data_IF_103345823292
#
_entry.id   IF_103345823292
#
_cell.length_a   1.000
_cell.length_b   1.000
_cell.length_c   1.000
_cell.angle_alpha   90.00
_cell.angle_beta   90.00
_cell.angle_gamma   90.00
#
_symmetry.space_group_name_H-M   'P 1'
#
loop_
_entity.id
_entity.type
_entity.pdbx_description
1 polymer ?
#
# COMPACT_ATOMS: atom_id res chain seq x y z
N UNK A 1 -25.30 -75.49 -2.53
CA UNK A 1 -25.95 -73.88 -2.31
C UNK A 1 -24.66 -73.14 -1.85
N UNK A 2 -23.95 -72.31 -2.03
CA UNK A 2 -23.26 -71.13 -1.63
C UNK A 2 -21.56 -71.99 -0.93
N UNK A 3 -20.63 -71.47 -1.19
CA UNK A 3 -19.77 -70.40 -1.29
C UNK A 3 -18.90 -70.65 -0.25
N UNK A 4 -17.92 -70.55 -0.32
CA UNK A 4 -16.51 -70.51 0.87
C UNK A 4 -15.46 -69.51 -0.24
N UNK A 5 -15.45 -68.78 0.99
CA UNK A 5 -14.31 -67.51 0.11
C UNK A 5 -13.31 -67.65 1.25
N UNK A 6 -12.23 -67.68 -0.11
CA UNK A 6 -10.78 -67.84 0.86
C UNK A 6 -9.77 -67.09 0.13
N UNK A 7 -8.73 -66.15 0.66
CA UNK A 7 -8.03 -64.71 0.09
C UNK A 7 -6.60 -65.60 -0.68
N UNK A 8 -6.23 -65.42 -1.78
CA UNK A 8 -4.74 -64.73 -2.15
C UNK A 8 -5.25 -64.28 -3.66
N UNK A 9 -3.96 -63.14 -3.46
CA UNK A 9 -3.11 -62.84 -4.78
C UNK A 9 -3.25 -61.62 -5.91
N UNK A 10 -2.70 -60.51 -6.04
CA UNK A 10 -1.70 -59.90 -7.05
C UNK A 10 -2.69 -59.41 -8.10
N UNK A 11 -3.03 -58.33 -9.10
CA UNK A 11 -2.20 -57.76 -9.67
C UNK A 11 -2.08 -56.15 -10.22
N UNK A 12 -1.16 -56.11 -10.96
CA UNK A 12 -0.63 -54.69 -11.32
C UNK A 12 -2.02 -54.52 -12.71
N UNK A 13 -2.38 -53.09 -12.59
CA UNK A 13 -3.05 -52.89 -13.47
C UNK A 13 -1.94 -51.60 -14.81
N UNK A 14 -1.77 -52.24 -15.72
CA UNK A 14 -1.16 -51.99 -16.93
C UNK A 14 -1.35 -50.10 -17.44
N UNK A 15 -0.25 -49.66 -17.78
CA UNK A 15 0.17 -48.61 -17.83
C UNK A 15 0.80 -48.65 -19.59
N UNK A 16 -0.17 -48.82 -20.72
CA UNK A 16 -0.03 -49.09 -21.82
C UNK A 16 0.67 -47.98 -22.54
N UNK A 17 2.53 -48.12 -22.75
CA UNK A 17 3.15 -47.13 -23.32
C UNK A 17 2.89 -47.46 -25.02
N UNK A 18 2.31 -46.40 -25.55
CA UNK A 18 1.79 -46.34 -27.45
C UNK A 18 3.31 -46.58 -28.01
N UNK A 19 3.63 -47.08 -28.98
CA UNK A 19 4.65 -47.90 -29.57
C UNK A 19 4.91 -46.26 -30.47
N UNK A 20 6.61 -46.10 -30.62
CA UNK A 20 7.12 -44.90 -31.50
C UNK A 20 6.67 -44.56 -32.54
N UNK A 21 5.82 -45.55 -33.50
CA UNK A 21 5.95 -45.30 -34.89
C UNK A 21 5.00 -44.42 -35.27
N UNK A 22 4.05 -43.99 -34.64
CA UNK A 22 2.77 -43.24 -34.87
C UNK A 22 2.97 -42.04 -34.43
N UNK A 23 4.17 -41.30 -33.87
CA UNK A 23 4.45 -39.36 -33.59
C UNK A 23 4.37 -39.13 -34.85
N UNK A 24 4.89 -39.44 -35.81
CA UNK A 24 5.31 -38.89 -37.17
C UNK A 24 3.39 -37.99 -37.84
N UNK A 25 3.01 -38.83 -37.95
CA UNK A 25 1.41 -38.90 -38.06
C UNK A 25 0.79 -37.95 -37.84
N UNK A 26 0.80 -38.22 -36.17
CA UNK A 26 0.02 -36.99 -35.06
C UNK A 26 0.36 -35.53 -35.33
N UNK A 27 1.75 -35.65 -35.07
CA UNK A 27 2.65 -34.34 -35.52
C UNK A 27 2.30 -33.23 -36.71
N UNK A 28 1.74 -34.07 -37.94
CA UNK A 28 1.72 -33.27 -39.12
C UNK A 28 0.44 -33.27 -39.05
N UNK A 29 -0.89 -33.95 -38.20
CA UNK A 29 -2.07 -33.66 -38.73
C UNK A 29 -2.40 -32.18 -37.27
N UNK A 30 -1.74 -31.93 -36.56
CA UNK A 30 -1.64 -31.28 -35.67
C UNK A 30 -0.97 -29.82 -36.09
N UNK A 31 -0.41 -30.06 -37.11
CA UNK A 31 0.73 -29.18 -37.67
C UNK A 31 -0.47 -28.38 -38.86
N UNK A 32 -1.21 -29.57 -39.58
CA UNK A 32 -2.69 -29.01 -40.63
C UNK A 32 -3.45 -27.83 -40.03
N UNK A 33 -4.36 -28.50 -38.40
CA UNK A 33 -5.16 -27.80 -37.94
C UNK A 33 -4.80 -26.68 -37.46
N UNK A 34 -3.67 -26.41 -37.21
CA UNK A 34 -2.98 -25.34 -36.57
C UNK A 34 -2.77 -24.15 -37.87
N UNK A 35 -2.72 -24.89 -38.80
CA UNK A 35 -2.94 -23.78 -40.35
C UNK A 35 -3.52 -23.33 -40.86
N UNK A 36 -5.13 -23.82 -40.41
CA UNK A 36 -6.65 -23.24 -40.88
C UNK A 36 -6.79 -23.17 -40.07
N UNK A 37 -6.69 -23.00 -38.21
CA UNK A 37 -7.09 -21.76 -37.54
C UNK A 37 -6.31 -20.18 -37.87
N UNK A 38 -5.30 -20.45 -38.54
CA UNK A 38 -4.26 -19.04 -38.22
C UNK A 38 -4.62 -18.22 -40.17
N UNK A 39 -5.64 -19.27 -40.51
CA UNK A 39 -5.60 -18.55 -42.31
C UNK A 39 -7.39 -17.69 -41.95
N UNK A 40 -8.11 -18.55 -40.89
CA UNK A 40 -9.22 -17.85 -40.46
C UNK A 40 -9.12 -16.38 -39.29
N UNK A 41 -8.31 -15.97 -39.00
CA UNK A 41 -7.79 -15.11 -38.18
C UNK A 41 -7.28 -14.18 -39.35
N UNK A 42 -7.67 -13.88 -40.45
CA UNK A 42 -6.41 -13.02 -41.21
C UNK A 42 -7.58 -12.62 -42.45
N UNK A 43 -9.13 -13.15 -42.40
CA UNK A 43 -10.20 -12.90 -42.86
C UNK A 43 -11.23 -12.19 -42.13
N UNK A 44 -10.88 -10.81 -41.33
CA UNK A 44 -11.45 -10.15 -40.30
C UNK A 44 -11.54 -9.28 -41.41
N UNK A 45 -13.06 -8.81 -41.78
CA UNK A 45 -13.19 -7.65 -42.80
C UNK A 45 -12.60 -6.51 -41.75
N UNK A 46 -12.21 -5.70 -42.69
CA UNK A 46 -11.58 -3.89 -42.03
C UNK A 46 -12.68 -3.04 -41.71
N UNK A 47 -14.46 -3.80 -41.57
CA UNK A 47 -15.62 -2.80 -41.94
C UNK A 47 -16.55 -3.79 -40.32
N UNK A 48 -16.17 -2.53 -39.21
CA UNK A 48 -17.54 -3.42 -38.05
C UNK A 48 -18.99 -3.88 -39.11
N UNK A 49 -19.89 -4.66 -38.77
CA UNK A 49 -20.95 -4.62 -39.15
C UNK A 49 -21.84 -3.67 -37.64
N UNK A 50 -22.73 -3.54 -38.11
CA UNK A 50 -23.50 -2.20 -37.14
C UNK A 50 -24.14 -2.62 -35.57
N UNK A 51 -23.68 -4.28 -35.43
CA UNK A 51 -23.67 -4.45 -33.69
C UNK A 51 -22.32 -4.22 -33.62
N UNK A 52 -21.26 -4.57 -33.99
CA UNK A 52 -19.95 -4.73 -33.45
C UNK A 52 -19.60 -2.81 -33.17
N UNK A 53 -20.40 -2.27 -34.03
CA UNK A 53 -20.37 -0.55 -34.52
C UNK A 53 -20.62 0.08 -32.93
N UNK A 54 -22.34 -0.52 -32.65
CA UNK A 54 -23.29 -0.19 -31.62
C UNK A 54 -22.35 -1.03 -29.83
N UNK A 55 -21.72 -1.88 -30.51
CA UNK A 55 -21.14 -2.48 -29.08
C UNK A 55 -19.52 -1.75 -28.83
N UNK A 56 -19.31 -1.35 -29.91
CA UNK A 56 -18.40 -0.71 -29.74
C UNK A 56 -18.36 1.01 -29.04
N UNK A 57 -19.41 1.39 -29.90
CA UNK A 57 -19.74 2.97 -28.59
C UNK A 57 -20.26 2.90 -27.71
N UNK A 58 -20.97 1.85 -26.99
CA UNK A 58 -21.66 1.35 -25.47
C UNK A 58 -20.15 1.21 -24.62
N UNK A 59 -18.95 0.54 -24.88
CA UNK A 59 -17.90 -0.03 -24.73
C UNK A 59 -17.03 1.55 -24.15
N UNK A 60 -16.85 2.67 -25.66
CA UNK A 60 -16.31 3.75 -25.76
C UNK A 60 -16.88 4.70 -24.24
N UNK A 61 -18.62 4.76 -24.56
CA UNK A 61 -19.32 5.49 -23.56
C UNK A 61 -18.85 4.84 -22.15
N UNK A 62 -18.63 4.09 -21.67
CA UNK A 62 -17.99 3.23 -20.46
C UNK A 62 -16.69 3.20 -20.06
N UNK A 63 -15.65 3.53 -21.28
CA UNK A 63 -14.59 4.05 -21.20
C UNK A 63 -14.35 5.57 -20.59
N UNK A 64 -15.16 6.49 -21.14
CA UNK A 64 -15.61 7.70 -21.04
C UNK A 64 -15.86 8.01 -20.02
N UNK A 65 -16.77 7.41 -18.88
CA UNK A 65 -17.02 7.48 -17.81
C UNK A 65 -16.44 6.93 -16.60
N UNK A 66 -15.41 5.96 -16.82
CA UNK A 66 -14.80 5.49 -15.92
C UNK A 66 -13.36 6.36 -15.93
N UNK A 67 -12.77 7.29 -16.89
CA UNK A 67 -11.95 8.23 -17.31
C UNK A 67 -12.57 9.31 -16.05
N UNK A 68 -13.22 9.89 -15.98
CA UNK A 68 -13.52 10.95 -15.16
C UNK A 68 -14.14 10.21 -14.19
N UNK A 69 -14.12 8.99 -13.20
CA UNK A 69 -14.24 8.17 -12.31
C UNK A 69 -13.48 8.56 -10.78
N UNK A 70 -12.08 9.27 -11.52
CA UNK A 70 -11.18 9.53 -10.33
C UNK A 70 -11.54 10.84 -9.57
N UNK A 71 -12.08 11.48 -10.80
CA UNK A 71 -12.23 13.28 -10.46
C UNK A 71 -13.29 13.12 -9.52
N UNK A 72 -15.07 12.61 -9.75
CA UNK A 72 -16.24 11.86 -8.92
C UNK A 72 -15.69 11.52 -7.38
N UNK A 73 -14.80 10.52 -7.13
CA UNK A 73 -14.58 9.88 -6.47
C UNK A 73 -13.34 11.11 -5.68
N UNK A 74 -12.64 11.18 -5.99
CA UNK A 74 -12.01 12.82 -4.97
C UNK A 74 -13.06 13.82 -4.99
N UNK A 75 -13.78 14.22 -5.38
CA UNK A 75 -15.39 15.11 -5.04
C UNK A 75 -16.03 14.51 -3.54
N UNK A 76 -16.51 13.29 -3.71
CA UNK A 76 -17.18 12.77 -2.94
C UNK A 76 -16.42 11.96 -1.56
N UNK A 77 -15.20 12.04 -1.69
CA UNK A 77 -14.25 11.47 -0.69
C UNK A 77 -13.97 13.27 -0.22
N UNK A 78 -13.57 14.11 -0.70
CA UNK A 78 -13.23 15.85 -0.16
C UNK A 78 -14.95 15.96 0.52
N UNK A 79 -16.22 15.81 0.04
CA UNK A 79 -17.55 16.15 0.92
C UNK A 79 -17.56 15.47 2.11
N UNK A 80 -16.95 14.07 1.99
CA UNK A 80 -17.23 13.18 3.29
C UNK A 80 -16.10 13.64 4.32
N UNK A 81 -14.81 14.18 3.96
CA UNK A 81 -13.94 14.16 5.11
C UNK A 81 -14.10 15.50 5.79
N UNK A 82 -14.82 16.60 4.55
CA UNK A 82 -14.92 17.93 5.09
C UNK A 82 -15.80 18.47 6.18
N UNK A 83 -16.79 17.50 5.26
CA UNK A 83 -18.21 17.33 6.52
C UNK A 83 -18.33 16.55 7.92
N UNK A 84 -17.24 15.26 7.81
CA UNK A 84 -16.61 14.42 9.12
C UNK A 84 -17.89 13.63 8.43
N UNK A 85 -18.63 13.28 7.81
CA UNK A 85 -19.84 12.36 7.38
C UNK A 85 -19.21 10.72 8.33
N UNK A 86 -18.21 10.75 7.84
CA UNK A 86 -17.88 9.29 8.42
C UNK A 86 -18.06 9.00 10.03
N UNK A 87 -18.13 10.05 10.65
CA UNK A 87 -17.80 10.07 12.52
C UNK A 87 -18.96 9.10 13.27
N UNK A 88 -19.94 8.74 12.18
CA UNK A 88 -20.92 7.75 13.45
C UNK A 88 -20.10 6.08 13.32
N UNK A 89 -19.69 5.63 12.49
CA UNK A 89 -19.02 4.45 12.44
C UNK A 89 -17.10 4.44 12.61
N UNK A 90 -16.74 5.94 12.08
CA UNK A 90 -15.21 5.81 12.18
C UNK A 90 -14.97 6.94 12.82
N UNK A 91 -13.42 6.98 13.79
CA UNK A 91 -12.75 7.75 14.09
C UNK A 91 -12.23 8.92 13.42
N UNK A 92 -11.82 8.50 12.83
CA UNK A 92 -10.84 9.31 11.37
C UNK A 92 -11.51 8.80 9.78
N UNK A 93 -11.27 10.40 9.32
CA UNK A 93 -11.02 9.54 7.81
C UNK A 93 -10.62 8.76 7.40
N UNK A 94 -8.79 8.58 7.76
CA UNK A 94 -7.78 7.75 7.32
C UNK A 94 -9.00 5.86 7.50
N UNK A 95 -9.35 5.90 8.51
CA UNK A 95 -10.14 4.19 9.20
C UNK A 95 -10.97 4.24 8.07
N UNK A 96 -12.35 5.35 7.70
CA UNK A 96 -13.13 5.53 7.08
C UNK A 96 -12.49 4.72 5.68
N UNK A 97 -11.84 5.53 4.79
CA UNK A 97 -11.21 4.86 4.05
C UNK A 97 -10.86 3.65 3.69
N UNK A 98 -9.45 3.26 4.68
CA UNK A 98 -9.35 2.31 4.77
C UNK A 98 -10.23 1.05 5.07
N UNK A 99 -11.09 0.88 5.94
CA UNK A 99 -11.89 -0.09 6.43
C UNK A 99 -13.26 0.00 5.64
N UNK A 100 -13.48 0.93 4.87
CA UNK A 100 -14.69 0.94 4.25
C UNK A 100 -14.79 0.75 2.65
N UNK A 101 -13.64 1.38 2.07
CA UNK A 101 -13.18 1.57 0.71
C UNK A 101 -11.96 0.56 0.21
N UNK A 102 -11.13 -0.20 1.33
CA UNK A 102 -9.83 -1.08 1.53
C UNK A 102 -8.71 -0.20 0.80
N UNK A 103 -9.08 1.67 0.65
CA UNK A 103 -8.19 2.24 0.08
C UNK A 103 -7.29 2.99 1.22
N UNK A 104 -5.56 2.97 0.72
CA UNK A 104 -4.58 3.72 1.35
C UNK A 104 -5.07 5.08 1.76
N UNK A 105 -5.06 5.50 2.77
CA UNK A 105 -4.69 7.32 3.05
C UNK A 105 -3.73 7.85 2.19
N UNK A 106 -2.90 7.58 1.02
CA UNK A 106 -2.31 8.18 0.29
C UNK A 106 -3.08 7.83 -0.64
N UNK A 107 -3.56 7.00 -1.44
CA UNK A 107 -4.26 7.25 -2.50
C UNK A 107 -5.70 8.09 -2.14
N UNK A 108 -6.61 7.90 -1.20
CA UNK A 108 -6.93 8.74 -1.22
C UNK A 108 -7.49 10.48 -0.74
N UNK A 109 -6.45 10.52 -0.08
CA UNK A 109 -5.53 11.97 -0.36
C UNK A 109 -5.35 12.56 -1.66
N UNK A 110 -4.67 11.95 -2.50
CA UNK A 110 -4.13 12.05 -4.57
C UNK A 110 -5.01 12.26 -4.47
N UNK A 111 -6.52 11.20 -4.50
CA UNK A 111 -7.54 11.64 -5.46
C UNK A 111 -7.93 12.80 -5.24
N UNK A 112 -8.71 13.48 -3.96
CA UNK A 112 -8.80 14.91 -3.39
C UNK A 112 -8.14 16.14 -3.90
N UNK A 113 -6.38 15.55 -3.77
CA UNK A 113 -5.89 16.69 -4.38
C UNK A 113 -6.36 16.44 -6.29
N UNK A 114 -6.53 15.83 -6.91
CA UNK A 114 -6.87 15.24 -7.97
C UNK A 114 -7.77 16.28 -8.99
N UNK A 115 -8.79 16.10 -7.71
CA UNK A 115 -10.03 16.06 -8.04
C UNK A 115 -10.30 18.05 -8.04
N UNK A 116 -9.34 18.29 -6.86
CA UNK A 116 -9.04 20.19 -6.72
C UNK A 116 -8.75 20.72 -7.83
N UNK A 117 -7.36 20.15 -8.12
CA UNK A 117 -6.68 20.53 -9.60
C UNK A 117 -7.92 20.48 -10.75
N UNK A 118 -8.38 19.59 -10.91
CA UNK A 118 -9.12 18.57 -11.96
C UNK A 118 -10.07 20.14 -12.37
N UNK A 119 -11.14 20.56 -11.17
CA UNK A 119 -11.90 21.76 -11.11
C UNK A 119 -10.73 23.46 -11.33
N UNK A 120 -9.42 23.05 -10.98
CA UNK A 120 -9.05 24.32 -11.58
C UNK A 120 -8.79 24.71 -12.83
N UNK A 121 -8.54 23.45 -13.68
CA UNK A 121 -8.16 23.45 -15.31
C UNK A 121 -9.62 22.98 -15.95
N UNK A 122 -10.17 22.50 -15.75
CA UNK A 122 -11.39 22.50 -16.33
C UNK A 122 -12.11 23.36 -16.72
N UNK A 123 -12.10 24.82 -15.97
CA UNK A 123 -12.76 26.34 -16.56
C UNK A 123 -12.46 27.06 -17.72
N UNK A 124 -11.29 26.67 -18.20
CA UNK A 124 -10.49 26.96 -19.07
C UNK A 124 -9.77 26.15 -20.32
N UNK A 125 -9.77 24.79 -20.51
CA UNK A 125 -9.00 24.33 -21.20
C UNK A 125 -9.99 23.06 -22.02
N UNK A 126 -9.11 23.24 -23.43
CA UNK A 126 -9.86 22.60 -24.20
C UNK A 126 -10.46 21.19 -24.37
N UNK A 127 -9.15 20.86 -23.80
CA UNK A 127 -8.66 19.08 -23.30
C UNK A 127 -8.56 19.26 -22.18
N UNK A 128 -10.15 17.88 -21.28
CA UNK A 128 -9.80 17.73 -20.00
C UNK A 128 -8.48 16.82 -19.62
N UNK A 129 -8.22 16.64 -18.19
CA UNK A 129 -7.52 15.43 -18.01
C UNK A 129 -7.92 14.13 -17.77
N UNK A 130 -7.43 13.44 -18.43
CA UNK A 130 -8.07 12.07 -18.96
C UNK A 130 -8.06 10.53 -17.54
N UNK A 131 -6.42 11.07 -16.68
CA UNK A 131 -6.71 10.43 -15.83
C UNK A 131 -5.79 11.23 -14.33
N UNK A 132 -6.05 10.77 -13.50
CA UNK A 132 -5.33 11.41 -12.28
C UNK A 132 -3.78 11.42 -12.21
N UNK A 133 -3.40 10.31 -13.40
CA UNK A 133 -1.62 10.74 -13.16
C UNK A 133 -0.97 11.98 -14.02
N UNK A 134 -2.25 12.19 -14.77
CA UNK A 134 -1.64 13.34 -16.16
C UNK A 134 -1.50 14.93 -15.01
N UNK A 135 -2.61 14.42 -14.02
CA UNK A 135 -3.27 15.87 -12.74
C UNK A 135 -1.96 15.48 -11.89
N UNK A 136 -1.77 15.03 -11.36
CA UNK A 136 -0.74 14.79 -10.25
C UNK A 136 -0.03 15.49 -10.60
N UNK A 137 0.83 15.50 -11.19
CA UNK A 137 2.47 17.04 -11.39
C UNK A 137 1.79 18.02 -11.20
N UNK A 138 -0.01 18.70 -11.48
CA UNK A 138 0.30 19.86 -11.46
C UNK A 138 0.06 20.46 -9.64
N UNK A 139 0.00 19.50 -9.11
CA UNK A 139 -0.37 19.34 -7.25
C UNK A 139 0.47 20.13 -6.87
N UNK A 140 2.27 20.28 -7.48
CA UNK A 140 3.42 20.62 -7.38
C UNK A 140 3.17 22.62 -7.16
N UNK A 141 1.89 22.98 -8.11
CA UNK A 141 2.02 24.24 -8.65
C UNK A 141 0.70 25.05 -8.21
N UNK A 142 1.21 26.08 -7.61
CA UNK A 142 -0.02 27.42 -7.08
C UNK A 142 -1.10 27.12 -7.93
N UNK A 143 -2.74 26.98 -7.22
CA UNK A 143 -3.78 26.56 -8.18
C UNK A 143 -4.05 27.64 -9.37
N UNK A 144 -3.11 29.35 -8.85
CA UNK A 144 -3.61 29.95 -9.88
C UNK A 144 -2.22 29.84 -11.35
N UNK A 145 -1.69 29.36 -11.42
CA UNK A 145 -0.39 28.39 -12.24
C UNK A 145 -1.18 26.92 -12.98
N UNK A 146 -1.76 26.49 -12.11
CA UNK A 146 -2.30 25.00 -12.99
C UNK A 146 -2.69 25.20 -14.36
N UNK A 147 -4.07 25.87 -14.25
CA UNK A 147 -4.65 26.35 -15.70
C UNK A 147 -3.31 26.58 -16.77
N UNK A 148 -2.92 27.59 -16.71
CA UNK A 148 -1.50 27.97 -17.62
C UNK A 148 -0.82 26.95 -17.53
N UNK A 149 -0.29 26.01 -16.88
CA UNK A 149 0.98 25.13 -16.65
C UNK A 149 0.19 23.96 -17.77
N UNK A 150 -1.15 23.55 -17.30
CA UNK A 150 -1.91 22.51 -18.25
C UNK A 150 -2.04 23.22 -19.69
N UNK A 151 -2.58 24.23 -20.41
CA UNK A 151 -2.55 25.20 -21.18
C UNK A 151 -1.39 25.11 -22.18
N UNK A 152 -0.38 25.06 -21.40
CA UNK A 152 1.17 24.80 -22.11
C UNK A 152 0.92 23.39 -22.66
N UNK A 153 0.90 22.47 -21.59
CA UNK A 153 1.58 21.27 -21.52
C UNK A 153 0.38 21.06 -23.01
N UNK A 154 -1.27 21.09 -22.72
CA UNK A 154 -1.66 20.43 -24.22
C UNK A 154 -0.94 21.31 -25.53
N UNK A 155 -0.18 22.47 -25.54
CA UNK A 155 -0.21 22.95 -26.85
C UNK A 155 1.15 22.98 -27.19
N UNK A 156 1.97 21.88 -26.50
CA UNK A 156 3.32 21.29 -26.40
C UNK A 156 3.41 19.77 -26.58
N UNK A 157 2.26 19.05 -26.83
CA UNK A 157 2.01 18.07 -27.00
C UNK A 157 2.49 17.38 -28.03
N UNK A 158 3.89 16.18 -27.82
CA UNK A 158 4.56 15.36 -28.68
C UNK A 158 2.95 14.72 -29.54
N UNK A 159 3.37 14.66 -30.90
CA UNK A 159 2.61 14.13 -31.78
C UNK A 159 1.19 14.04 -31.42
N UNK A 160 -0.22 15.15 -30.29
CA UNK A 160 -1.11 15.21 -29.97
C UNK A 160 -1.20 14.27 -29.11
N UNK A 161 -0.15 13.87 -28.37
CA UNK A 161 -0.65 12.68 -26.86
C UNK A 161 -0.25 13.38 -25.72
N UNK A 162 -0.97 13.76 -25.10
CA UNK A 162 -0.64 14.67 -24.05
C UNK A 162 -0.69 13.15 -22.58
N UNK A 163 1.29 12.98 -22.36
CA UNK A 163 1.40 12.25 -21.34
C UNK A 163 1.36 12.81 -20.03
N UNK A 164 1.27 11.95 -18.69
CA UNK A 164 1.57 12.56 -17.30
C UNK A 164 3.04 12.69 -17.26
N UNK A 165 4.32 11.97 -18.51
CA UNK A 165 5.47 12.69 -17.85
C UNK A 165 5.91 14.06 -18.81
N UNK A 166 5.10 14.06 -19.73
CA UNK A 166 4.92 15.28 -20.56
C UNK A 166 4.64 16.74 -19.51
N UNK A 167 3.38 16.42 -18.65
CA UNK A 167 2.72 17.24 -17.74
C UNK A 167 3.64 17.28 -16.51
N UNK A 168 4.32 16.57 -16.47
CA UNK A 168 5.30 17.18 -15.46
C UNK A 168 6.96 17.69 -15.24
N UNK A 169 6.93 17.48 -17.21
CA UNK A 169 8.50 18.40 -17.64
C UNK A 169 7.91 19.85 -17.56
N UNK A 170 6.68 19.79 -18.44
CA UNK A 170 6.30 21.43 -18.15
C UNK A 170 6.08 22.17 -17.00
N UNK A 171 5.51 21.51 -15.89
CA UNK A 171 5.01 22.10 -14.55
C UNK A 171 6.71 22.89 -13.82
N UNK A 172 7.74 21.38 -13.78
CA UNK A 172 9.31 21.88 -13.92
C UNK A 172 9.15 23.01 -14.42
N UNK A 173 8.85 23.10 -15.55
CA UNK A 173 10.21 24.57 -16.25
C UNK A 173 8.97 25.36 -15.43
N UNK A 174 7.85 25.64 -14.98
CA UNK A 174 7.08 26.38 -14.35
C UNK A 174 7.55 26.48 -12.82
N UNK A 175 7.68 25.85 -12.29
CA UNK A 175 8.57 25.93 -10.89
C UNK A 175 9.80 26.78 -10.93
N UNK A 176 10.84 26.28 -11.99
CA UNK A 176 11.95 26.91 -12.02
C UNK A 176 11.79 28.69 -12.57
N UNK A 177 10.55 28.67 -13.25
CA UNK A 177 10.44 30.24 -13.59
C UNK A 177 9.71 30.59 -12.04
N UNK A 178 9.22 30.37 -11.60
CA UNK A 178 8.35 30.76 -10.31
C UNK A 178 9.58 31.07 -9.52
N UNK A 179 10.06 30.00 -9.33
CA UNK A 179 11.75 30.24 -8.56
C UNK A 179 12.76 31.21 -9.28
N UNK A 180 12.46 31.42 -10.09
CA UNK A 180 13.58 32.72 -10.81
C UNK A 180 13.33 34.36 -10.40
N UNK A 181 11.50 34.37 -10.47
CA UNK A 181 11.04 35.37 -10.54
C UNK A 181 10.99 35.20 -8.85
N UNK A 182 11.07 34.99 -7.86
CA UNK A 182 11.28 35.24 -6.80
C UNK A 182 12.34 35.81 -6.23
N UNK A 183 13.78 35.12 -6.44
CA UNK A 183 14.94 35.75 -6.27
C UNK A 183 15.36 36.85 -7.22
N UNK A 184 14.58 37.17 -8.29
CA UNK A 184 15.11 38.64 -8.96
C UNK A 184 14.08 39.69 -7.88
N UNK A 185 12.78 39.25 -7.36
CA UNK A 185 12.10 40.65 -6.75
C UNK A 185 13.00 40.53 -5.35
N UNK A 186 13.68 39.67 -4.92
CA UNK A 186 14.23 39.55 -3.41
C UNK A 186 15.10 40.94 -3.46
N UNK A 187 16.17 40.16 -4.71
CA UNK A 187 17.07 41.33 -5.16
C UNK A 187 16.39 42.96 -5.46
N UNK A 188 15.64 43.18 -6.20
CA UNK A 188 14.96 44.38 -5.88
C UNK A 188 14.64 45.05 -5.01
N UNK A 189 13.84 44.36 -4.41
CA UNK A 189 13.38 45.21 -2.73
C UNK A 189 14.60 45.28 -1.82
N UNK A 190 15.80 44.41 -1.98
CA UNK A 190 17.03 45.01 -1.14
C UNK A 190 17.68 46.19 -1.85
N UNK A 191 17.33 47.14 -2.66
CA UNK A 191 17.69 48.11 -3.42
C UNK A 191 16.83 49.36 -3.06
N UNK A 192 15.70 49.28 -2.45
CA UNK A 192 14.66 50.25 -2.10
C UNK A 192 15.12 50.22 -0.64
N UNK A 193 15.66 49.81 -0.11
CA UNK A 193 15.71 50.09 1.89
C UNK A 193 17.13 50.75 2.13
N UNK A 194 17.46 51.60 1.11
CA UNK A 194 18.39 52.78 1.76
C UNK A 194 17.94 54.27 1.06
N UNK A 195 17.29 54.90 1.76
CA UNK A 195 16.61 56.24 1.63
C UNK A 195 15.41 56.65 2.73
N UNK A 196 15.59 56.86 3.63
CA UNK A 196 14.88 57.70 4.63
C UNK A 196 15.26 57.44 6.11
N UNK A 197 16.59 58.30 6.45
CA UNK A 197 17.03 58.34 7.58
C UNK A 197 17.44 59.77 7.89
N UNK A 198 17.18 60.31 8.14
CA UNK A 198 17.84 61.87 8.55
C UNK A 198 16.19 63.17 9.18
N UNK A 199 16.16 63.47 10.34
CA UNK A 199 16.96 64.08 11.46
C UNK A 199 16.23 64.10 12.85
N UNK A 200 16.28 64.84 13.59
CA UNK A 200 15.85 64.55 15.32
C UNK A 200 15.66 65.78 15.99
N UNK A 201 15.34 65.08 17.68
CA UNK A 201 15.06 66.41 18.78
C UNK A 201 13.22 66.16 18.83
N UNK A 202 13.30 65.71 20.31
CA UNK A 202 13.46 65.89 21.55
C UNK A 202 12.45 65.72 22.90
N UNK A 203 13.12 65.48 23.72
CA UNK A 203 12.77 65.15 25.14
C UNK A 203 10.79 65.31 25.00
N UNK A 204 10.22 64.51 25.88
CA UNK A 204 9.74 64.67 27.53
C UNK A 204 9.24 63.17 27.90
N UNK A 205 9.40 63.39 29.39
CA UNK A 205 8.92 62.38 30.07
C UNK A 205 7.68 62.42 30.69
N UNK A 206 6.54 61.13 30.79
CA UNK A 206 5.81 60.94 31.54
C UNK A 206 4.88 59.61 31.80
N UNK A 207 5.26 58.69 32.97
CA UNK A 207 4.28 57.82 33.01
C UNK A 207 3.07 57.74 33.43
N UNK A 208 2.28 56.35 33.35
CA UNK A 208 0.87 56.72 33.97
C UNK A 208 0.89 55.15 33.52
N UNK A 209 0.66 54.01 34.41
CA UNK A 209 -0.21 52.98 34.64
C UNK A 209 -1.63 52.71 34.12
N UNK A 210 -1.92 51.59 33.54
CA UNK A 210 -3.08 50.70 34.26
C UNK A 210 -3.42 49.52 33.05
N UNK A 211 -2.53 48.47 33.61
CA UNK A 211 -3.72 46.98 34.10
C UNK A 211 -5.16 46.59 33.24
N UNK A 212 -4.69 45.43 32.84
CA UNK A 212 -6.07 44.22 33.63
C UNK A 212 -5.39 42.89 32.90
N UNK A 213 -4.55 41.85 33.33
CA UNK A 213 -5.29 40.73 34.27
C UNK A 213 -6.79 40.25 33.91
N UNK A 214 -6.67 39.55 33.57
CA UNK A 214 -7.54 37.80 33.01
C UNK A 214 -6.70 36.62 32.76
N UNK A 215 -6.35 35.96 33.93
CA UNK A 215 -5.84 34.43 34.53
C UNK A 215 -7.17 33.63 34.36
N UNK A 216 -7.09 32.76 34.80
CA UNK A 216 -7.76 31.54 34.94
C UNK A 216 -8.08 30.66 33.97
N UNK A 217 -7.82 29.62 33.45
CA UNK A 217 -7.31 28.06 34.79
C UNK A 217 -6.39 26.77 33.77
N UNK A 218 -5.32 26.66 34.25
CA UNK A 218 -4.78 25.11 34.57
C UNK A 218 -6.04 24.12 35.14
N UNK A 219 -5.97 22.69 35.07
CA UNK A 219 -4.98 22.57 35.31
C UNK A 219 -5.59 20.71 35.02
N UNK A 220 -5.40 19.57 34.52
CA UNK A 220 -5.01 18.30 35.00
C UNK A 220 -3.86 17.05 33.80
N UNK A 221 -2.79 17.34 34.26
CA UNK A 221 -2.28 15.76 34.16
C UNK A 221 -2.69 14.68 34.46
N UNK A 222 -3.29 13.76 33.70
CA UNK A 222 -3.29 12.69 33.62
C UNK A 222 -2.33 12.09 32.55
N UNK A 223 -1.22 11.21 33.53
CA UNK A 223 -0.84 10.21 32.59
C UNK A 223 -1.54 9.08 32.91
N UNK A 224 -2.08 9.08 31.63
CA UNK A 224 -3.07 7.95 30.93
C UNK A 224 -1.99 6.85 30.94
N UNK A 225 -2.16 5.55 31.68
CA UNK A 225 -1.61 4.54 31.44
C UNK A 225 -1.73 3.89 29.69
N UNK A 226 -1.22 3.77 28.91
CA UNK A 226 -1.86 2.71 27.85
C UNK A 226 -2.69 1.82 27.43
N UNK A 227 -3.88 2.34 27.15
CA UNK A 227 -5.10 0.54 27.36
C UNK A 227 -3.84 0.05 26.68
N UNK A 228 -3.85 -1.02 27.33
CA UNK A 228 -3.49 -2.90 26.66
C UNK A 228 -4.30 -3.12 25.39
N UNK A 229 -3.96 -3.43 24.27
CA UNK A 229 -4.48 -3.98 23.91
C UNK A 229 -4.10 -4.99 22.20
N UNK A 230 -4.79 -5.74 22.12
CA UNK A 230 -3.76 -6.91 21.28
C UNK A 230 -3.46 -5.71 19.76
N UNK A 231 -4.24 -5.11 19.29
CA UNK A 231 -3.60 -3.92 18.29
C UNK A 231 -3.01 -3.18 18.46
N UNK A 232 -2.36 -2.64 19.50
CA UNK A 232 -1.28 -1.84 19.88
C UNK A 232 -0.39 -2.73 20.81
N UNK A 233 -0.42 -4.22 20.46
CA UNK A 233 0.82 -5.35 21.14
C UNK A 233 1.82 -5.31 20.00
N UNK A 234 3.27 -5.10 20.12
CA UNK A 234 4.53 -5.45 19.28
C UNK A 234 4.46 -7.07 18.54
N UNK A 235 3.72 -7.99 19.34
CA UNK A 235 3.25 -9.61 19.12
C UNK A 235 2.12 -9.77 18.22
N UNK A 236 1.42 -8.73 18.07
CA UNK A 236 0.37 -9.02 17.01
C UNK A 236 0.46 -8.68 15.50
N UNK A 237 0.48 -9.59 14.56
CA UNK A 237 0.35 -8.97 13.58
C UNK A 237 -0.59 -8.20 12.61
N UNK A 238 0.45 -7.16 11.92
CA UNK A 238 -0.55 -6.29 11.36
C UNK A 238 -1.68 -6.96 10.03
N UNK A 239 -1.23 -7.93 9.95
CA UNK A 239 -1.76 -8.89 8.82
C UNK A 239 -2.97 -9.77 9.29
N UNK A 240 -3.96 -9.91 8.70
CA UNK A 240 -4.90 -11.01 8.88
C UNK A 240 -4.72 -12.19 8.62
N UNK A 241 -5.12 -13.57 8.85
CA UNK A 241 -4.82 -14.70 8.52
C UNK A 241 -5.72 -15.22 7.62
N UNK A 242 -5.11 -15.64 6.73
CA UNK A 242 -5.53 -15.94 5.19
C UNK A 242 -6.54 -16.78 4.85
N UNK A 243 -6.47 -17.33 5.65
CA UNK A 243 -7.82 -18.75 5.57
C UNK A 243 -9.54 -17.96 6.95
N UNK A 244 -8.83 -16.91 7.64
CA UNK A 244 -9.96 -16.38 8.88
C UNK A 244 -9.59 -14.92 9.05
N UNK A 245 -10.87 -14.19 8.66
CA UNK A 245 -10.29 -12.95 8.92
C UNK A 245 -11.30 -12.50 10.36
N UNK A 246 -11.88 -13.45 11.00
CA UNK A 246 -12.09 -13.30 12.67
C UNK A 246 -10.93 -13.52 13.25
N UNK A 247 -9.84 -13.75 12.44
CA UNK A 247 -9.04 -14.69 13.83
C UNK A 247 -7.35 -13.36 13.12
N UNK A 248 -6.80 -13.00 14.27
CA UNK A 248 -5.63 -12.73 14.43
C UNK A 248 -4.13 -13.15 14.68
N UNK A 249 -3.17 -12.93 14.27
CA UNK A 249 -1.90 -14.22 14.55
C UNK A 249 -1.21 -13.12 15.81
N UNK A 250 -0.93 -13.92 16.79
CA UNK A 250 -0.20 -13.51 17.69
C UNK A 250 1.33 -13.86 17.58
N UNK A 251 2.63 -13.56 17.44
CA UNK A 251 3.63 -14.12 17.27
C UNK A 251 4.01 -14.88 18.83
N UNK A 252 3.44 -14.83 19.86
CA UNK A 252 3.95 -15.89 21.17
C UNK A 252 2.56 -16.12 21.68
N UNK A 253 1.43 -16.29 21.09
CA UNK A 253 0.00 -16.89 21.60
C UNK A 253 -0.92 -17.45 20.11
N UNK A 254 -0.22 -17.66 19.02
CA UNK A 254 -0.76 -18.31 17.66
C UNK A 254 -1.82 -17.54 17.24
N UNK A 255 -2.59 -17.89 16.54
CA UNK A 255 -3.94 -17.89 15.92
C UNK A 255 -4.96 -17.79 16.84
N UNK A 256 -5.56 -16.40 16.86
CA UNK A 256 -6.67 -16.07 17.96
C UNK A 256 -7.95 -15.45 17.24
N UNK A 257 -8.80 -15.77 18.00
CA UNK A 257 -10.26 -15.65 17.32
C UNK A 257 -10.67 -14.16 18.08
N UNK A 258 -11.31 -13.31 17.66
CA UNK A 258 -12.03 -12.27 17.82
C UNK A 258 -13.38 -13.04 18.23
N UNK A 259 -14.01 -13.84 17.84
CA UNK A 259 -15.42 -14.22 18.38
C UNK A 259 -15.68 -14.51 19.55
N UNK A 260 -14.42 -14.98 20.02
CA UNK A 260 -14.27 -15.39 21.47
C UNK A 260 -14.49 -14.30 22.69
N UNK A 261 -13.49 -13.72 22.28
CA UNK A 261 -12.77 -12.42 23.19
C UNK A 261 -12.31 -10.95 22.19
N UNK A 262 -12.98 -10.46 22.43
CA UNK A 262 -11.68 -8.80 21.75
C UNK A 262 -10.65 -8.44 22.13
N UNK A 263 -9.98 -8.19 21.02
CA UNK A 263 -8.56 -7.54 21.39
C UNK A 263 -8.14 -6.68 22.29
N UNK A 264 -9.17 -5.62 22.84
CA UNK A 264 -9.02 -5.57 24.00
C UNK A 264 -9.14 -6.01 25.17
N UNK A 265 -10.19 -6.45 25.19
CA UNK A 265 -10.21 -7.24 26.52
C UNK A 265 -9.02 -8.28 26.42
N UNK A 266 -8.44 -9.44 25.80
CA UNK A 266 -7.55 -10.07 25.77
C UNK A 266 -5.90 -9.27 25.68
N UNK A 267 -5.46 -7.87 25.37
CA UNK A 267 -4.62 -7.44 25.74
C UNK A 267 -4.08 -6.62 27.15
N UNK A 268 -5.73 -6.38 27.48
CA UNK A 268 -5.97 -6.09 29.05
C UNK A 268 -4.92 -6.81 30.10
N UNK A 269 -5.45 -8.30 29.52
CA UNK A 269 -5.56 -9.27 30.58
C UNK A 269 -3.74 -10.43 30.35
N UNK A 270 -3.04 -9.95 28.99
CA UNK A 270 -2.22 -10.40 28.57
C UNK A 270 -1.18 -10.28 29.24
N UNK A 271 -0.20 -11.32 30.07
CA UNK A 271 1.08 -10.92 30.60
C UNK A 271 1.83 -10.69 29.56
N UNK A 272 1.88 -10.96 28.17
CA UNK A 272 2.97 -10.97 27.41
C UNK A 272 3.04 -9.65 26.51
N UNK A 273 1.84 -8.85 26.85
CA UNK A 273 1.66 -7.66 26.41
C UNK A 273 3.27 -6.83 26.42
N UNK A 274 3.55 -6.18 25.02
CA UNK A 274 4.41 -5.26 24.68
C UNK A 274 4.46 -4.20 23.95
N UNK A 275 4.13 -3.00 24.77
CA UNK A 275 3.34 -1.97 23.68
C UNK A 275 4.61 -1.74 22.33
N UNK A 276 4.07 -1.43 21.54
CA UNK A 276 4.76 -1.21 19.90
C UNK A 276 5.35 -0.52 19.94
N UNK A 277 4.74 0.65 20.64
CA UNK A 277 5.57 2.17 20.79
C UNK A 277 6.57 2.28 21.79
N UNK A 278 6.96 1.12 22.55
CA UNK A 278 8.11 1.31 23.00
C UNK A 278 9.56 1.71 22.52
N UNK A 279 9.94 2.75 23.14
CA UNK A 279 11.95 2.53 22.68
C UNK A 279 11.91 1.35 22.08
N UNK A 280 12.89 1.11 20.91
CA UNK A 280 13.33 0.07 20.47
C UNK A 280 14.45 -0.79 21.25
N UNK A 281 15.16 0.12 22.06
CA UNK A 281 16.56 -0.73 22.93
C UNK A 281 15.55 -1.36 24.73
N UNK A 282 14.10 -0.69 25.04
CA UNK A 282 13.12 -1.66 25.82
C UNK A 282 12.89 -2.70 25.07
N UNK A 283 12.03 -2.76 23.90
CA UNK A 283 12.05 -3.42 23.20
C UNK A 283 13.06 -4.83 23.19
N UNK A 284 14.27 -4.54 22.67
CA UNK A 284 14.84 -5.23 22.79
C UNK A 284 15.32 -6.26 23.89
N UNK A 285 15.69 -5.27 25.07
CA UNK A 285 15.16 -6.14 26.71
C UNK A 285 14.41 -6.95 26.86
N UNK A 286 13.48 -6.64 26.85
CA UNK A 286 11.90 -7.05 26.84
C UNK A 286 11.54 -8.59 25.76
N UNK A 287 12.17 -8.49 24.22
CA UNK A 287 12.43 -9.37 23.95
C UNK A 287 13.77 -10.56 24.08
N UNK A 288 15.24 -10.11 25.44
CA UNK A 288 15.93 -10.67 25.37
C UNK A 288 15.21 -11.67 26.41
N UNK A 289 14.40 -11.38 27.45
CA UNK A 289 13.57 -12.10 28.66
C UNK A 289 12.53 -12.87 28.13
N UNK A 290 12.28 -13.06 26.58
CA UNK A 290 10.93 -13.47 26.53
C UNK A 290 11.18 -14.72 25.15
N UNK A 291 12.69 -14.89 25.17
CA UNK A 291 13.16 -15.97 23.96
C UNK A 291 12.90 -17.55 24.33
N UNK A 292 11.90 -18.20 23.96
CA UNK A 292 12.20 -19.69 23.92
C UNK A 292 12.86 -20.69 23.22
N UNK A 293 13.77 -20.01 21.96
CA UNK A 293 14.95 -20.68 21.58
C UNK A 293 15.36 -19.43 21.18
N UNK A 294 17.04 -19.76 20.12
CA UNK A 294 17.79 -18.98 19.98
C UNK A 294 18.98 -20.02 18.90
N UNK A 295 19.73 -18.76 17.98
CA UNK A 295 20.45 -19.55 17.43
C UNK A 295 21.60 -19.49 17.22
N UNK A 296 22.06 -21.13 17.02
CA UNK A 296 23.28 -21.49 17.76
C UNK A 296 24.29 -21.64 16.34
N UNK A 297 24.93 -20.95 15.69
CA UNK A 297 25.58 -21.02 14.53
C UNK A 297 27.47 -22.08 14.58
N UNK A 298 27.11 -23.10 14.54
CA UNK A 298 28.26 -23.91 14.70
C UNK A 298 29.16 -24.38 13.51
N UNK A 299 30.08 -24.13 12.72
CA UNK A 299 30.94 -24.40 12.25
C UNK A 299 31.30 -25.62 12.24
N UNK A 300 30.71 -27.04 11.56
CA UNK A 300 30.92 -28.62 11.85
C UNK A 300 31.61 -29.25 10.68
N UNK A 301 33.19 -30.15 11.18
CA UNK A 301 33.60 -30.97 10.18
C UNK A 301 32.86 -31.41 9.41
N UNK A 302 32.52 -31.31 7.83
CA UNK A 302 32.28 -31.78 6.91
C UNK A 302 31.66 -33.32 6.89
N UNK A 303 32.82 -34.72 7.47
CA UNK A 303 32.08 -35.88 7.63
C UNK A 303 31.12 -36.09 8.08
N UNK A 304 31.20 -35.29 9.28
CA UNK A 304 30.17 -35.26 10.48
C UNK A 304 28.28 -35.37 9.40
N UNK A 305 28.06 -34.42 8.62
CA UNK A 305 26.96 -34.25 8.36
C UNK A 305 25.98 -35.50 7.65
N UNK A 306 27.04 -36.29 7.21
CA UNK A 306 26.68 -37.92 6.61
C UNK A 306 26.16 -38.83 7.69
N UNK A 307 26.89 -38.51 9.22
CA UNK A 307 26.85 -39.70 10.38
C UNK A 307 25.72 -38.63 10.97
N UNK A 308 25.52 -37.57 11.28
CA UNK A 308 24.41 -36.70 11.59
C UNK A 308 23.18 -36.89 10.95
N UNK A 309 23.06 -37.28 9.37
CA UNK A 309 21.81 -37.50 8.87
C UNK A 309 21.40 -38.74 9.38
N UNK A 310 22.08 -39.61 9.10
CA UNK A 310 22.31 -40.99 9.46
C UNK A 310 21.31 -41.55 10.41
N UNK A 311 22.25 -40.82 11.88
CA UNK A 311 21.98 -41.04 13.39
C UNK A 311 20.24 -40.06 13.12
N UNK A 312 20.04 -39.57 12.91
CA UNK A 312 18.72 -38.99 13.03
C UNK A 312 17.37 -39.58 12.15
N UNK A 313 18.05 -39.97 11.26
CA UNK A 313 17.18 -41.28 10.11
C UNK A 313 17.14 -42.60 11.43
N UNK A 314 18.12 -42.82 12.00
CA UNK A 314 17.45 -44.34 12.83
C UNK A 314 16.62 -43.69 13.89
N UNK A 315 16.70 -43.11 14.24
CA UNK A 315 15.58 -42.42 15.36
C UNK A 315 13.89 -41.70 14.91
N UNK A 316 14.22 -41.32 13.06
CA UNK A 316 13.02 -40.94 12.65
C UNK A 316 12.78 -40.03 12.75
N UNK A 317 14.18 -38.66 13.34
CA UNK A 317 14.13 -36.94 13.29
C UNK A 317 14.40 -36.77 12.51
N UNK A 318 13.95 -35.42 12.31
CA UNK A 318 14.77 -34.53 11.63
C UNK A 318 16.24 -33.90 12.16
N UNK A 319 17.38 -34.44 11.11
CA UNK A 319 18.88 -33.93 11.98
C UNK A 319 18.88 -32.74 12.80
N UNK A 320 18.39 -31.64 12.85
CA UNK A 320 18.19 -30.30 13.80
C UNK A 320 17.32 -30.62 14.94
N UNK A 321 16.30 -31.70 15.22
CA UNK A 321 15.65 -32.32 15.65
C UNK A 321 16.72 -33.15 16.87
N UNK A 322 16.99 -33.98 16.45
CA UNK A 322 18.24 -35.23 17.30
C UNK A 322 19.26 -33.86 17.62
N UNK A 323 19.41 -32.88 16.62
CA UNK A 323 20.61 -31.94 17.35
C UNK A 323 20.76 -31.54 18.62
N UNK A 324 18.96 -30.55 18.84
CA UNK A 324 18.47 -30.19 19.24
C UNK A 324 18.57 -31.25 20.68
N UNK A 325 17.65 -32.46 20.65
CA UNK A 325 17.87 -33.86 21.83
C UNK A 325 19.39 -33.91 22.07
N UNK A 326 20.54 -34.08 21.43
CA UNK A 326 21.96 -33.99 21.98
C UNK A 326 22.41 -32.92 22.62
N UNK A 327 21.94 -31.83 22.33
CA UNK A 327 22.35 -30.59 22.86
C UNK A 327 21.35 -30.43 24.15
N UNK A 328 20.06 -30.75 24.04
CA UNK A 328 19.42 -30.81 25.58
C UNK A 328 19.63 -31.88 26.35
N UNK A 329 20.49 -32.94 26.28
CA UNK A 329 20.93 -34.40 27.01
C UNK A 329 22.24 -33.89 27.97
N UNK A 330 23.09 -33.67 27.12
CA UNK A 330 24.28 -33.13 27.45
C UNK A 330 24.22 -31.65 28.17
N UNK A 331 23.29 -30.83 28.18
CA UNK A 331 23.06 -29.67 29.34
C UNK A 331 22.47 -30.18 30.02
N UNK A 332 21.63 -31.00 30.47
CA UNK A 332 20.70 -31.18 31.49
C UNK A 332 21.45 -32.24 32.73
N UNK A 333 22.78 -32.35 32.39
CA UNK A 333 23.66 -32.96 33.26
C UNK A 333 24.39 -32.52 34.35
#
# INVERSE_FOLDING_TARGET
MSSSNTVRGSDANNFSVVPSAELPARVAQDCQLNKADAKDLSAQSSTLTDAEALELSSLEATVERSLKAFWEIGQALRQIRDRRLYRQDFSTFEDYCTNRWEMSRRWAYQLIEAATVYENVRHGAPILPANERQVRPLTALPSQEQPRAWAQAVSTAPNGKLTAFHVARVVEEHQKKISRNKSNNESSSKNQRTQTANHPSNREISASTQKNAGELGATSSQTETPCRSCWNCYHCSFEPVQDDPHSFYCQKLGKLSFIEKDGNERGSKCKLWLDRWIEPELVKKAKRAQRDTFTLTLQLPIHLQAQMQDAAKTQGLAVVDWAAQILQAAVGK
#
